data_IF_317457868580
#
_entry.id   IF_317457868580
#
_cell.length_a   1.000
_cell.length_b   1.000
_cell.length_c   1.000
_cell.angle_alpha   90.00
_cell.angle_beta   90.00
_cell.angle_gamma   90.00
#
_symmetry.space_group_name_H-M   'P 1'
#
loop_
_entity.id
_entity.type
_entity.pdbx_description
1 polymer ?
#
# COMPACT_ATOMS: atom_id res chain seq x y z
N UNK A 1 -20.16 16.12 -27.40
CA UNK A 1 -21.16 15.61 -25.78
C UNK A 1 -20.21 15.57 -24.68
N UNK A 2 -20.91 16.20 -23.61
CA UNK A 2 -19.90 16.24 -22.52
C UNK A 2 -20.19 14.96 -21.95
N UNK A 3 -19.28 14.25 -21.38
CA UNK A 3 -19.63 13.05 -20.20
C UNK A 3 -19.83 13.70 -18.79
N UNK A 4 -20.83 13.98 -18.24
CA UNK A 4 -21.55 14.17 -17.14
C UNK A 4 -21.28 13.30 -16.36
N UNK A 5 -20.65 13.04 -15.51
CA UNK A 5 -20.33 12.39 -14.44
C UNK A 5 -21.73 12.24 -13.62
N UNK A 6 -22.34 11.34 -13.42
CA UNK A 6 -23.20 11.11 -12.35
C UNK A 6 -22.83 11.42 -10.73
N UNK A 7 -23.31 12.21 -9.94
CA UNK A 7 -23.10 11.99 -8.60
C UNK A 7 -23.22 10.85 -7.33
N UNK A 8 -23.95 9.80 -8.58
CA UNK A 8 -23.75 8.03 -8.06
C UNK A 8 -22.41 7.32 -8.51
N UNK A 9 -21.60 7.94 -9.47
CA UNK A 9 -20.60 6.97 -10.06
C UNK A 9 -19.54 7.80 -9.76
N UNK A 10 -19.30 8.42 -8.95
CA UNK A 10 -18.44 9.64 -8.03
C UNK A 10 -18.62 8.78 -6.87
N UNK A 11 -19.59 7.89 -5.94
CA UNK A 11 -19.45 7.42 -4.98
C UNK A 11 -18.98 5.95 -5.08
N UNK A 12 -18.25 5.51 -5.88
CA UNK A 12 -17.73 4.47 -6.23
C UNK A 12 -16.48 4.25 -6.82
N UNK A 13 -15.78 5.54 -6.64
CA UNK A 13 -14.65 5.60 -7.08
C UNK A 13 -13.80 6.04 -5.74
N UNK A 14 -12.58 4.89 -5.35
CA UNK A 14 -11.65 5.27 -3.94
C UNK A 14 -11.15 6.70 -4.41
N UNK A 15 -11.21 7.71 -3.44
CA UNK A 15 -10.82 9.15 -3.51
C UNK A 15 -9.40 9.26 -3.46
N UNK A 16 -8.78 8.01 -2.88
CA UNK A 16 -7.04 7.98 -3.15
C UNK A 16 -6.60 7.30 -4.42
N UNK A 17 -7.52 6.54 -4.90
CA UNK A 17 -7.36 5.88 -6.65
C UNK A 17 -7.67 7.06 -7.53
N UNK A 18 -8.59 8.01 -7.09
CA UNK A 18 -8.89 9.47 -7.73
C UNK A 18 -7.49 10.27 -7.88
N UNK A 19 -7.13 10.59 -6.08
CA UNK A 19 -5.95 11.31 -6.30
C UNK A 19 -4.40 10.27 -6.86
N UNK A 20 -4.77 9.54 -7.11
CA UNK A 20 -3.01 8.44 -7.64
C UNK A 20 -3.58 8.65 -9.13
N UNK A 21 -4.51 8.66 -9.47
CA UNK A 21 -4.38 8.92 -11.16
C UNK A 21 -4.26 10.52 -11.68
N UNK A 22 -4.67 11.40 -10.87
CA UNK A 22 -4.38 12.76 -10.89
C UNK A 22 -2.58 13.48 -10.76
N UNK A 23 -1.60 12.00 -10.18
CA UNK A 23 -0.18 11.98 -9.68
C UNK A 23 -0.19 12.81 -8.45
N UNK A 24 -1.28 12.75 -7.46
CA UNK A 24 -1.61 13.39 -5.93
C UNK A 24 -0.97 12.42 -5.30
N UNK A 25 0.26 12.00 -5.02
CA UNK A 25 0.43 10.81 -4.37
C UNK A 25 0.51 10.73 -3.28
N UNK A 26 0.45 12.23 -2.53
CA UNK A 26 0.45 12.64 -0.84
C UNK A 26 -0.71 12.73 -0.85
N UNK A 27 -2.02 13.14 -0.84
CA UNK A 27 -3.24 12.73 -1.11
C UNK A 27 -3.89 11.35 -1.17
N UNK A 28 -3.14 11.01 -1.68
CA UNK A 28 -3.33 8.83 -2.56
C UNK A 28 -2.88 8.48 -1.10
N UNK A 29 -1.53 8.37 -0.42
CA UNK A 29 -0.89 8.14 0.63
C UNK A 29 -1.85 8.06 1.53
N UNK A 30 -2.22 9.86 2.21
CA UNK A 30 -2.30 10.26 3.54
C UNK A 30 -3.60 9.43 3.37
N UNK A 31 -4.65 9.18 2.17
CA UNK A 31 -6.28 8.69 2.63
C UNK A 31 -6.18 6.99 2.85
N UNK A 32 -5.36 6.60 2.24
CA UNK A 32 -4.72 5.40 1.98
C UNK A 32 -4.04 4.27 3.48
N UNK A 33 -3.31 5.21 3.99
CA UNK A 33 -2.83 5.37 5.25
C UNK A 33 -4.42 4.97 6.35
N UNK A 34 -4.76 5.93 6.39
CA UNK A 34 -6.27 5.79 6.71
C UNK A 34 -7.05 4.72 7.06
N UNK A 35 -7.20 4.20 5.62
CA UNK A 35 -7.72 2.99 5.68
C UNK A 35 -7.20 1.48 5.72
N UNK A 36 -5.52 2.08 5.99
CA UNK A 36 -4.29 0.97 6.19
C UNK A 36 -4.31 0.30 7.22
N UNK A 37 -4.30 1.43 8.54
CA UNK A 37 -4.22 1.16 9.68
C UNK A 37 -5.80 0.41 10.26
N UNK A 38 -6.94 0.45 9.59
CA UNK A 38 -8.13 -0.18 9.60
C UNK A 38 -8.13 -1.92 9.06
N UNK A 39 -7.00 -2.60 8.97
CA UNK A 39 -6.53 -3.63 7.95
C UNK A 39 -7.08 -3.64 6.29
N UNK A 40 -7.71 -2.53 5.72
CA UNK A 40 -7.60 -2.50 4.99
C UNK A 40 -6.65 -3.14 3.29
N UNK A 41 -6.73 -4.43 2.83
CA UNK A 41 -6.18 -5.15 2.14
C UNK A 41 -5.37 -4.65 0.98
N UNK A 42 -6.73 -3.46 0.33
CA UNK A 42 -6.49 -2.78 -1.21
C UNK A 42 -5.62 -1.90 -0.81
N UNK A 43 -5.93 -0.93 0.73
CA UNK A 43 -4.87 0.50 0.78
C UNK A 43 -3.56 -0.60 1.39
N UNK A 44 -3.18 -1.05 2.02
CA UNK A 44 -2.31 -1.31 2.21
C UNK A 44 -1.50 -1.78 0.88
N UNK A 45 -2.33 -3.08 0.05
CA UNK A 45 -1.77 -3.49 -1.72
C UNK A 45 -1.12 -1.61 -2.45
N UNK A 46 -1.92 -0.73 -2.14
CA UNK A 46 -1.27 0.56 -2.80
C UNK A 46 -0.52 1.54 -2.37
N UNK A 47 -0.28 1.43 -1.08
CA UNK A 47 0.96 2.04 -0.34
C UNK A 47 2.28 1.31 -0.52
N UNK A 48 1.79 -0.30 -0.16
CA UNK A 48 3.17 -0.78 -1.16
C UNK A 48 3.42 -0.90 -2.76
N UNK A 49 2.60 -0.55 -3.20
CA UNK A 49 2.61 -0.15 -4.96
C UNK A 49 3.83 1.59 -4.91
N UNK A 50 3.14 2.69 -3.94
CA UNK A 50 4.43 3.56 -4.28
C UNK A 50 5.16 3.37 -3.44
N UNK A 51 5.84 2.38 -2.48
CA UNK A 51 7.16 2.41 -2.49
C UNK A 51 7.99 1.49 -2.78
N UNK A 52 7.16 0.74 -3.92
CA UNK A 52 8.02 -0.05 -4.88
C UNK A 52 8.12 0.70 -6.38
N UNK A 53 7.48 1.75 -6.50
CA UNK A 53 7.93 1.95 -7.94
C UNK A 53 8.38 3.55 -6.88
N UNK A 54 8.37 4.12 -5.99
CA UNK A 54 9.01 5.53 -5.56
C UNK A 54 7.82 6.75 -6.11
N UNK A 55 6.41 6.24 -5.90
CA UNK A 55 5.64 7.61 -6.42
C UNK A 55 4.89 8.06 -5.31
N UNK A 56 5.71 9.66 -5.03
CA UNK A 56 5.37 10.51 -4.06
C UNK A 56 6.28 9.89 -2.70
N UNK A 57 6.88 9.11 -2.53
CA UNK A 57 8.09 8.56 -1.87
C UNK A 57 9.48 8.43 -2.33
N UNK A 58 10.12 8.00 -1.20
CA UNK A 58 11.80 7.33 -1.89
C UNK A 58 11.12 5.87 -1.76
N UNK A 59 11.88 5.15 -3.00
CA UNK A 59 11.56 3.70 -3.58
C UNK A 59 12.23 3.04 -2.31
N UNK A 60 11.40 2.33 -1.80
CA UNK A 60 12.10 1.51 -0.67
C UNK A 60 11.03 -0.50 -1.03
N UNK A 61 12.65 -0.87 -0.87
CA UNK A 61 11.67 -2.45 -1.43
C UNK A 61 11.31 -2.81 0.21
N UNK A 62 11.88 -2.49 1.32
CA UNK A 62 11.34 -3.18 2.72
C UNK A 62 10.35 -2.83 3.15
N UNK A 63 9.47 -1.58 2.75
CA UNK A 63 8.58 -0.79 3.13
C UNK A 63 7.81 -1.53 2.17
N UNK A 64 7.85 -1.91 0.81
CA UNK A 64 6.71 -2.55 0.32
C UNK A 64 6.66 -3.89 0.40
N UNK A 65 7.79 -4.54 0.57
CA UNK A 65 7.48 -5.66 0.99
C UNK A 65 6.51 -6.08 2.45
N UNK A 66 6.90 -5.04 3.32
CA UNK A 66 6.05 -4.85 4.01
C UNK A 66 4.43 -4.61 4.20
N UNK A 67 4.49 -3.65 3.99
CA UNK A 67 2.90 -3.43 3.20
C UNK A 67 1.94 -4.44 1.98
N UNK A 68 2.45 -5.05 1.18
CA UNK A 68 2.66 -6.34 0.44
C UNK A 68 2.40 -7.43 1.38
N UNK A 69 3.14 -7.61 2.32
CA UNK A 69 2.56 -8.92 3.47
C UNK A 69 1.44 -8.76 4.61
N UNK A 70 1.35 -7.37 4.58
CA UNK A 70 -0.11 -7.13 5.57
C UNK A 70 -1.24 -7.02 4.56
N UNK A 71 -1.28 -6.54 3.23
CA UNK A 71 -2.03 -7.01 2.62
C UNK A 71 -2.60 -8.15 2.18
N UNK A 72 -1.55 -9.51 1.93
CA UNK A 72 -1.55 -10.35 1.79
C UNK A 72 -2.22 -11.65 3.39
N UNK A 73 -1.35 -10.67 4.53
CA UNK A 73 -2.41 -11.29 5.75
C UNK A 73 -4.23 -10.62 5.60
N UNK A 74 -4.38 -9.74 5.35
CA UNK A 74 -5.54 -9.04 5.08
C UNK A 74 -6.25 -9.79 4.18
N UNK A 75 -5.78 -10.94 3.39
CA UNK A 75 -6.62 -11.61 2.63
C UNK A 75 -6.73 -11.54 1.21
N UNK A 76 -5.38 -10.14 0.53
CA UNK A 76 -5.20 -10.29 -0.88
C UNK A 76 -4.22 -10.88 -1.22
N UNK A 77 -4.57 -12.10 -2.02
CA UNK A 77 -3.58 -12.97 -2.97
C UNK A 77 -2.47 -12.46 -4.50
N UNK A 78 -3.35 -11.15 -4.13
CA UNK A 78 -2.57 -10.20 -4.95
C UNK A 78 -1.45 -9.45 -4.78
N UNK A 79 -1.66 -9.14 -3.44
CA UNK A 79 -0.55 -8.72 -3.10
C UNK A 79 0.50 -10.21 -1.98
N UNK A 80 0.18 -10.91 -2.09
CA UNK A 80 0.83 -12.07 -1.55
C UNK A 80 1.90 -12.39 -3.10
N UNK A 81 1.42 -12.31 -3.80
CA UNK A 81 2.05 -12.57 -5.67
C UNK A 81 3.20 -11.12 -5.83
N UNK A 82 2.76 -10.03 -5.67
CA UNK A 82 3.78 -8.94 -5.42
C UNK A 82 4.73 -8.84 -4.42
N UNK A 83 4.43 -9.45 -3.17
CA UNK A 83 5.52 -9.59 -1.81
C UNK A 83 6.76 -10.64 -2.22
N UNK A 84 6.11 -11.74 -3.06
CA UNK A 84 7.09 -12.55 -3.35
C UNK A 84 7.84 -11.83 -4.55
N UNK A 85 7.46 -11.24 -5.41
CA UNK A 85 8.62 -10.55 -6.48
C UNK A 85 9.39 -9.72 -6.32
N UNK A 86 8.89 -8.99 -4.91
CA UNK A 86 9.47 -7.88 -4.37
C UNK A 86 10.62 -8.70 -3.71
N UNK A 87 10.64 -10.08 -2.45
CA UNK A 87 11.44 -10.72 -2.14
C UNK A 87 12.75 -11.29 -2.60
N UNK A 88 12.02 -11.60 -3.98
CA UNK A 88 13.56 -11.85 -5.00
C UNK A 88 14.33 -10.55 -5.04
N UNK A 89 13.63 -9.18 -5.47
CA UNK A 89 14.59 -8.65 -5.26
C UNK A 89 15.89 -7.97 -4.49
N UNK A 90 15.85 -8.25 -3.22
CA UNK A 90 16.32 -7.80 -2.16
C UNK A 90 17.12 -8.61 -1.18
N UNK A 91 18.19 -8.24 -0.92
CA UNK A 91 19.01 -8.72 0.12
C UNK A 91 18.51 -9.67 1.32
N UNK A 92 19.57 -10.49 1.29
CA UNK A 92 18.31 -11.51 3.11
C UNK A 92 18.98 -10.20 4.01
N UNK A 93 19.27 -9.35 4.48
CA UNK A 93 19.91 -8.21 5.41
C UNK A 93 18.44 -7.49 5.38
N UNK A 94 17.52 -7.23 4.07
CA UNK A 94 16.64 -5.96 3.98
C UNK A 94 15.57 -7.30 4.22
N UNK A 95 15.41 -8.29 3.80
CA UNK A 95 14.07 -9.24 3.71
C UNK A 95 14.40 -9.76 5.73
N UNK A 96 15.27 -9.31 6.37
CA UNK A 96 15.21 -10.21 7.87
C UNK A 96 14.48 -8.48 8.61
N UNK A 97 15.06 -8.05 7.89
CA UNK A 97 14.70 -5.91 8.84
C UNK A 97 13.35 -6.12 7.98
N UNK A 98 12.73 -6.55 6.52
CA UNK A 98 11.28 -6.14 6.33
C UNK A 98 10.35 -6.99 7.61
N UNK A 99 10.93 -8.21 7.66
CA UNK A 99 10.17 -9.16 8.25
C UNK A 99 10.14 -8.91 9.89
N UNK A 100 10.85 -8.14 10.45
CA UNK A 100 11.28 -7.73 11.47
C UNK A 100 9.83 -6.46 11.77
N UNK A 101 9.94 -5.87 10.79
CA UNK A 101 9.28 -4.50 10.68
C UNK A 101 7.63 -5.00 10.41
N UNK A 102 7.00 -6.00 9.50
CA UNK A 102 6.10 -6.58 9.47
C UNK A 102 5.40 -7.25 10.45
N UNK A 103 5.99 -8.00 11.31
CA UNK A 103 5.85 -8.34 12.90
C UNK A 103 5.89 -7.14 13.77
N UNK A 104 6.24 -6.04 13.50
CA UNK A 104 5.93 -4.82 14.48
C UNK A 104 5.06 -4.36 14.42
N UNK A 105 4.58 -4.08 13.09
CA UNK A 105 2.96 -3.97 12.16
C UNK A 105 2.43 -4.48 13.34
N UNK A 106 2.13 -5.83 12.29
CA UNK A 106 1.25 -7.04 12.83
C UNK A 106 0.80 -6.73 14.50
N UNK A 107 1.73 -6.54 15.39
CA UNK A 107 1.37 -6.55 16.91
C UNK A 107 1.27 -5.35 17.35
N UNK A 108 0.98 -3.84 16.61
CA UNK A 108 0.73 -2.82 16.95
C UNK A 108 -0.68 -2.72 16.54
N UNK A 109 -1.46 -3.77 15.75
CA UNK A 109 -2.69 -3.65 15.00
C UNK A 109 -2.40 -2.65 13.73
N UNK A 110 -1.52 -2.82 13.13
CA UNK A 110 -1.65 -1.46 11.79
C UNK A 110 -1.32 0.24 12.43
N UNK A 111 -0.90 -0.15 13.47
CA UNK A 111 -0.71 1.20 14.14
C UNK A 111 1.13 2.10 13.67
N UNK A 112 2.14 0.76 13.97
CA UNK A 112 3.81 1.16 13.92
C UNK A 112 3.80 0.69 12.32
N UNK A 113 3.89 1.16 11.71
CA UNK A 113 4.21 0.50 10.61
C UNK A 113 5.13 1.39 9.38
N UNK A 114 5.85 1.70 9.71
CA UNK A 114 7.38 2.37 9.44
C UNK A 114 6.95 3.54 8.68
N UNK A 115 6.20 4.70 8.90
CA UNK A 115 5.91 6.30 9.09
C UNK A 115 6.23 7.15 10.02
#
# INVERSE_FOLDING_TARGET
MPFTLTAFQARAFDKGFLAYMFNDFDTALKIWKEKAKLGNATAQANIANLYENGNGVLKNNVLAFLWYSLAAENGSATAEKNRDVIESKMTKSELKQAKELTSLCLNSIYKNCGF
#
